data_IF_811867536259
#
_entry.id   IF_811867536259
#
_cell.length_a   1.000
_cell.length_b   1.000
_cell.length_c   1.000
_cell.angle_alpha   90.00
_cell.angle_beta   90.00
_cell.angle_gamma   90.00
#
_symmetry.space_group_name_H-M   'P 1'
#
loop_
_entity.id
_entity.type
_entity.pdbx_description
1 polymer ?
#
# COMPACT_ATOMS: atom_id res chain seq x y z
N UNK A 1 -4.37 0.88 6.85
CA UNK A 1 -5.37 1.96 6.10
C UNK A 1 -5.69 1.60 4.73
N UNK A 2 -6.48 2.33 4.50
CA UNK A 2 -7.78 1.80 2.83
C UNK A 2 -7.84 3.11 2.44
N UNK A 3 -7.19 2.93 0.98
CA UNK A 3 -7.68 3.75 0.45
C UNK A 3 -8.68 3.68 -0.49
N UNK A 4 -9.40 4.14 -1.55
CA UNK A 4 -10.13 3.74 -2.87
C UNK A 4 -9.71 2.51 -3.43
N UNK A 5 -10.04 1.56 -3.92
CA UNK A 5 -9.96 0.57 -4.55
C UNK A 5 -9.29 0.92 -6.41
N UNK A 6 -10.65 1.54 -6.46
CA UNK A 6 -10.46 2.05 -7.39
C UNK A 6 -10.77 3.42 -8.11
N UNK A 7 -9.84 4.52 -8.54
CA UNK A 7 -10.53 5.84 -8.84
C UNK A 7 -11.75 5.98 -10.15
N UNK A 8 -12.60 6.62 -9.67
CA UNK A 8 -13.69 6.82 -10.83
C UNK A 8 -13.11 7.31 -11.72
N UNK A 9 -13.48 7.01 -13.24
CA UNK A 9 -12.69 7.59 -14.16
C UNK A 9 -13.53 8.84 -14.43
N UNK A 10 -14.33 9.64 -13.69
CA UNK A 10 -14.26 11.25 -14.09
C UNK A 10 -13.19 11.66 -13.17
N UNK A 11 -13.17 10.93 -12.00
CA UNK A 11 -12.08 11.84 -11.15
C UNK A 11 -10.23 11.72 -11.08
N UNK A 12 -9.85 10.52 -12.65
CA UNK A 12 -8.72 10.08 -12.60
C UNK A 12 -7.58 11.80 -13.31
N UNK A 13 -8.16 12.00 -13.56
CA UNK A 13 -7.66 13.67 -14.74
C UNK A 13 -6.98 14.42 -13.63
N UNK A 14 -8.38 14.71 -12.67
CA UNK A 14 -8.34 15.89 -11.62
C UNK A 14 -7.19 15.53 -10.41
N UNK A 15 -7.54 14.25 -9.91
CA UNK A 15 -6.59 13.77 -8.99
C UNK A 15 -4.99 13.68 -9.47
N UNK A 16 -4.85 12.80 -11.12
CA UNK A 16 -3.50 12.77 -11.28
C UNK A 16 -2.95 14.07 -11.19
N UNK A 17 -3.73 15.51 -11.59
CA UNK A 17 -3.31 16.46 -11.72
C UNK A 17 -2.43 17.19 -10.49
N UNK A 18 -3.43 16.80 -9.39
CA UNK A 18 -3.22 17.27 -8.25
C UNK A 18 -1.88 16.73 -7.41
N UNK A 19 -1.96 15.15 -7.79
CA UNK A 19 -0.67 14.36 -7.29
C UNK A 19 0.78 14.64 -8.37
N UNK A 20 0.40 15.24 -9.44
CA UNK A 20 1.83 15.29 -10.50
C UNK A 20 2.06 16.70 -9.76
N UNK A 21 1.28 17.92 -9.72
CA UNK A 21 1.63 19.03 -8.86
C UNK A 21 2.63 18.73 -7.43
N UNK A 22 1.89 18.04 -6.78
CA UNK A 22 2.93 17.59 -5.08
C UNK A 22 3.99 17.20 -5.49
N UNK A 23 3.91 15.80 -6.02
CA UNK A 23 5.30 15.17 -6.44
C UNK A 23 6.55 15.86 -7.28
N UNK A 24 5.96 16.80 -7.99
CA UNK A 24 7.15 17.63 -8.79
C UNK A 24 7.35 19.01 -7.53
N UNK A 25 6.58 19.39 -6.49
CA UNK A 25 7.03 20.06 -5.53
C UNK A 25 8.03 19.41 -4.55
N UNK A 26 7.69 18.54 -4.13
CA UNK A 26 8.27 17.48 -3.58
C UNK A 26 9.91 17.33 -4.24
N UNK A 27 10.34 16.67 -5.39
CA UNK A 27 10.96 16.83 -5.94
C UNK A 27 11.67 17.92 -6.16
N UNK A 28 11.39 18.79 -6.39
CA UNK A 28 11.97 20.27 -6.40
C UNK A 28 12.82 20.47 -5.10
N UNK A 29 11.70 20.32 -3.73
CA UNK A 29 12.21 20.89 -2.87
C UNK A 29 13.49 20.20 -2.58
N UNK A 30 13.79 18.33 -2.99
CA UNK A 30 15.03 17.85 -2.05
C UNK A 30 15.78 18.31 -3.09
N UNK A 31 15.97 19.21 -4.44
CA UNK A 31 16.66 19.63 -5.23
C UNK A 31 17.57 20.53 -4.68
N UNK A 32 16.84 21.61 -3.93
CA UNK A 32 16.89 23.12 -3.75
C UNK A 32 17.69 22.80 -1.98
N UNK A 33 17.28 22.19 -1.26
CA UNK A 33 17.30 21.80 -0.03
C UNK A 33 17.27 20.51 0.70
N UNK A 34 17.95 19.14 0.34
CA UNK A 34 17.65 18.09 0.80
C UNK A 34 17.79 18.14 2.78
N UNK A 35 16.58 17.28 2.65
CA UNK A 35 16.67 17.29 4.20
C UNK A 35 14.89 17.85 4.87
N UNK A 36 15.20 18.86 5.91
CA UNK A 36 13.64 18.26 6.39
C UNK A 36 12.45 19.61 5.40
N UNK A 37 12.94 20.32 4.90
CA UNK A 37 12.34 21.14 3.75
C UNK A 37 11.32 20.42 2.36
N UNK A 38 12.41 19.34 2.11
CA UNK A 38 11.73 18.32 1.24
C UNK A 38 10.35 17.03 1.74
N UNK A 39 10.86 17.00 3.11
CA UNK A 39 9.98 16.15 3.99
C UNK A 39 8.60 16.66 4.08
N UNK A 40 8.32 17.89 4.28
CA UNK A 40 7.03 19.12 4.31
C UNK A 40 6.30 18.76 3.22
N UNK A 41 7.00 18.87 1.41
CA UNK A 41 6.04 18.49 0.86
C UNK A 41 5.88 16.90 0.60
N UNK A 42 6.34 16.08 1.18
CA UNK A 42 5.94 14.36 0.93
C UNK A 42 4.80 14.65 1.79
N UNK A 43 5.26 15.16 2.98
CA UNK A 43 3.88 15.05 3.52
C UNK A 43 2.81 15.57 2.94
N UNK A 44 2.48 16.49 2.90
CA UNK A 44 1.47 17.32 2.14
C UNK A 44 1.24 15.90 0.52
N UNK A 45 1.65 15.37 -0.17
CA UNK A 45 1.36 14.71 -0.66
C UNK A 45 0.58 13.11 -0.23
N UNK A 46 0.83 12.67 1.00
CA UNK A 46 0.80 11.75 1.18
C UNK A 46 -0.48 11.77 2.36
N UNK A 47 -1.04 13.67 2.61
CA UNK A 47 -1.74 13.79 3.45
C UNK A 47 -3.02 13.92 2.47
N UNK A 48 -2.68 14.89 0.94
CA UNK A 48 -3.72 14.43 -0.10
C UNK A 48 -3.94 12.80 -0.41
N UNK A 49 -3.37 11.90 -0.63
CA UNK A 49 -3.71 11.03 -0.83
C UNK A 49 -4.53 9.95 0.16
N UNK A 50 -4.29 10.56 1.60
CA UNK A 50 -5.03 9.40 1.95
C UNK A 50 -5.90 10.21 3.11
N UNK A 51 -6.37 11.50 2.79
CA UNK A 51 -7.61 12.12 3.37
C UNK A 51 -8.33 12.62 2.13
N UNK A 52 -7.96 12.55 0.73
CA UNK A 52 -8.61 12.60 -0.30
C UNK A 52 -9.44 11.24 -0.64
N UNK A 53 -8.20 10.17 -1.05
CA UNK A 53 -8.85 8.88 -1.34
C UNK A 53 -8.89 7.88 -0.14
N UNK A 54 -9.47 8.18 0.96
CA UNK A 54 -9.56 7.48 2.25
C UNK A 54 -10.97 7.02 1.66
N UNK A 55 -10.81 5.16 2.19
CA UNK A 55 -12.01 4.29 1.48
C UNK A 55 -13.30 4.93 2.43
N UNK A 56 -13.22 5.05 3.43
CA UNK A 56 -14.81 5.33 4.20
C UNK A 56 -15.01 6.71 4.57
N UNK A 57 -16.54 6.83 4.75
CA UNK A 57 -17.07 7.58 5.47
C UNK A 57 -17.25 7.93 6.70
N UNK A 58 -17.82 8.70 6.91
CA UNK A 58 -19.15 8.44 8.18
C UNK A 58 -20.11 7.75 7.99
N UNK A 59 -19.48 6.43 9.18
CA UNK A 59 -20.83 5.62 9.03
C UNK A 59 -20.22 4.25 9.09
N UNK A 60 -18.94 3.99 8.52
CA UNK A 60 -18.31 3.12 8.17
C UNK A 60 -18.80 2.27 6.62
N UNK A 61 -19.30 3.26 5.88
CA UNK A 61 -19.62 3.03 3.81
C UNK A 61 -18.63 3.22 3.51
N UNK A 62 -18.21 2.57 2.52
CA UNK A 62 -17.36 2.85 0.93
C UNK A 62 -17.43 4.05 0.76
N UNK A 63 -16.60 5.14 0.27
CA UNK A 63 -16.51 6.13 -0.23
C UNK A 63 -17.08 6.23 -1.83
N UNK A 64 -18.08 6.73 -2.14
CA UNK A 64 -18.46 6.98 -3.10
C UNK A 64 -17.45 8.27 -3.93
N UNK A 65 -18.05 7.91 -5.32
CA UNK A 65 -17.01 9.28 -6.28
C UNK A 65 -17.35 10.66 -5.75
N UNK A 66 -18.67 10.89 -5.12
CA UNK A 66 -18.88 12.21 -4.68
C UNK A 66 -18.50 12.76 -3.69
N UNK A 67 -18.75 11.61 -2.85
CA UNK A 67 -17.38 12.32 -1.49
C UNK A 67 -15.92 12.38 -1.85
N UNK A 68 -14.98 11.60 -3.16
CA UNK A 68 -14.14 11.99 -3.00
C UNK A 68 -14.20 13.51 -4.37
N UNK A 69 -15.13 13.47 -4.34
CA UNK A 69 -15.36 14.90 -5.28
C UNK A 69 -15.65 16.14 -4.49
N UNK A 70 -15.99 16.01 -3.23
CA UNK A 70 -16.40 16.66 -2.53
C UNK A 70 -14.90 16.97 -1.80
N UNK A 71 -14.26 16.04 -1.54
CA UNK A 71 -12.79 15.89 -0.63
C UNK A 71 -11.72 16.71 -1.39
N UNK A 72 -11.78 16.30 -2.80
CA UNK A 72 -11.13 17.05 -3.82
C UNK A 72 -11.28 18.69 -3.25
N UNK A 73 -12.51 19.07 -4.05
CA UNK A 73 -13.08 20.58 -4.11
C UNK A 73 -12.55 21.10 -2.48
N UNK A 74 -12.60 20.30 -1.66
CA UNK A 74 -12.12 21.08 -0.34
C UNK A 74 -11.00 21.30 -0.77
N UNK A 75 -9.92 20.46 -0.61
CA UNK A 75 -8.43 20.33 -1.25
C UNK A 75 -7.81 21.12 -1.71
N UNK A 76 -8.49 21.76 -2.94
CA UNK A 76 -8.45 23.22 -3.75
C UNK A 76 -8.87 23.97 -3.34
N UNK A 77 -9.39 24.35 -2.42
CA UNK A 77 -9.28 25.22 -1.49
C UNK A 77 -8.84 25.93 -0.08
N UNK A 78 -7.79 24.78 -0.45
CA UNK A 78 -6.79 25.08 0.69
C UNK A 78 -6.78 24.31 2.04
N UNK A 79 -9.09 23.57 2.03
CA UNK A 79 -8.93 22.77 3.75
C UNK A 79 -8.26 21.81 3.79
N UNK A 80 -6.77 21.79 3.55
CA UNK A 80 -6.03 20.35 3.38
C UNK A 80 -6.37 20.03 5.56
N UNK A 81 -5.77 21.10 6.01
CA UNK A 81 -6.03 20.53 7.65
C UNK A 81 -6.90 19.95 7.97
N UNK A 82 -8.04 20.58 7.77
CA UNK A 82 -9.95 20.37 7.98
C UNK A 82 -10.08 18.73 7.45
N UNK A 83 -9.41 18.37 6.51
CA UNK A 83 -9.68 17.19 5.63
C UNK A 83 -9.15 16.01 6.52
N UNK A 84 -7.35 16.67 7.12
CA UNK A 84 -6.92 15.62 7.22
C UNK A 84 -6.99 15.53 9.07
N UNK A 85 -7.52 16.25 9.70
CA UNK A 85 -8.57 16.25 10.65
C UNK A 85 -9.60 15.31 11.11
N UNK A 86 -10.48 15.50 10.05
CA UNK A 86 -11.24 14.49 9.51
C UNK A 86 -10.63 13.27 9.29
N UNK A 87 -9.98 13.09 8.45
CA UNK A 87 -9.41 11.81 8.18
C UNK A 87 -8.65 11.11 9.81
N UNK A 88 -8.04 11.70 10.79
CA UNK A 88 -7.24 11.29 11.59
C UNK A 88 -8.85 11.15 12.66
N UNK A 89 -10.27 11.45 12.34
CA UNK A 89 -10.98 11.26 13.46
C UNK A 89 -11.78 9.67 12.81
N UNK A 90 -11.62 9.67 11.36
CA UNK A 90 -12.39 8.60 11.11
C UNK A 90 -11.47 6.95 11.50
N UNK A 91 -9.97 7.26 11.20
CA UNK A 91 -8.80 6.58 11.55
C UNK A 91 -8.88 6.15 12.93
N UNK A 92 -9.23 7.16 14.05
CA UNK A 92 -9.24 6.73 15.36
C UNK A 92 -10.67 5.74 14.99
N UNK A 93 -11.61 6.03 15.09
CA UNK A 93 -12.49 5.13 15.50
C UNK A 93 -12.60 4.12 14.35
N UNK A 94 -12.27 3.91 13.27
CA UNK A 94 -11.73 2.85 12.97
C UNK A 94 -10.85 1.69 13.76
N UNK A 95 -9.65 2.26 14.15
CA UNK A 95 -8.79 1.84 15.26
C UNK A 95 -9.70 1.24 16.57
N UNK A 96 -10.19 2.18 17.01
CA UNK A 96 -11.17 1.68 17.88
C UNK A 96 -12.25 0.51 17.95
N UNK A 97 -13.01 0.73 17.01
CA UNK A 97 -13.91 -0.42 16.29
C UNK A 97 -13.23 -2.23 15.85
N UNK A 98 -11.86 -1.86 15.62
CA UNK A 98 -10.79 -2.98 15.57
C UNK A 98 -10.43 -3.27 16.49
N UNK A 99 -10.27 -2.51 17.69
CA UNK A 99 -9.32 -3.01 18.96
C UNK A 99 -10.80 -3.62 19.98
N UNK A 100 -12.01 -3.36 19.72
CA UNK A 100 -12.97 -3.63 20.61
C UNK A 100 -13.25 -5.44 19.89
N UNK A 101 -13.70 -5.07 18.39
CA UNK A 101 -13.57 -6.32 17.62
C UNK A 101 -12.60 -7.70 18.02
N UNK A 102 -11.07 -7.23 17.87
CA UNK A 102 -9.93 -8.08 18.80
C UNK A 102 -10.26 -8.15 20.03
N UNK A 103 -11.09 -7.27 20.97
CA UNK A 103 -11.26 -7.57 22.64
C UNK A 103 -12.10 -9.06 22.83
N UNK A 104 -13.32 -8.33 21.64
CA UNK A 104 -14.61 -9.47 21.73
C UNK A 104 -14.26 -10.82 21.43
N UNK A 105 -12.80 -11.04 20.65
CA UNK A 105 -12.26 -12.43 19.85
C UNK A 105 -11.49 -13.06 20.79
N UNK A 106 -11.18 -12.41 22.21
CA UNK A 106 -10.37 -12.87 23.01
C UNK A 106 -11.09 -13.96 24.13
N UNK A 107 -12.37 -13.76 24.00
CA UNK A 107 -13.41 -15.27 24.55
C UNK A 107 -13.21 -15.89 23.34
N UNK A 108 -12.72 -17.04 23.99
CA UNK A 108 -12.54 -17.70 23.26
C UNK A 108 -14.28 -18.57 22.37
N UNK A 109 -14.29 -17.77 21.70
CA UNK A 109 -15.07 -18.44 20.34
C UNK A 109 -14.96 -19.72 19.93
N UNK A 110 -16.03 -20.38 20.17
CA UNK A 110 -15.98 -21.91 19.37
C UNK A 110 -15.45 -21.20 18.01
N UNK A 111 -15.05 -22.06 17.54
CA UNK A 111 -13.94 -21.82 15.89
C UNK A 111 -15.14 -22.20 15.47
N UNK A 112 -14.93 -20.81 14.23
CA UNK A 112 -16.01 -20.60 13.12
C UNK A 112 -16.28 -22.43 12.60
N UNK A 113 -17.27 -22.36 12.10
CA UNK A 113 -17.48 -23.46 11.51
C UNK A 113 -17.07 -23.69 10.26
N UNK A 114 -16.86 -24.97 9.52
CA UNK A 114 -15.96 -25.18 8.35
C UNK A 114 -16.77 -24.17 7.48
N UNK A 115 -18.25 -24.21 7.31
CA UNK A 115 -18.95 -23.64 6.61
C UNK A 115 -18.87 -21.85 6.35
N UNK A 116 -18.91 -21.29 8.14
CA UNK A 116 -18.72 -20.33 8.14
C UNK A 116 -17.37 -19.59 7.44
N UNK A 117 -16.41 -20.37 7.47
CA UNK A 117 -15.04 -19.76 7.01
C UNK A 117 -15.11 -20.07 5.37
N UNK A 118 -15.48 -21.02 4.82
CA UNK A 118 -15.89 -21.22 3.17
C UNK A 118 -16.86 -19.39 2.82
N UNK A 119 -17.82 -19.60 3.60
CA UNK A 119 -18.72 -18.72 3.00
C UNK A 119 -18.11 -16.93 3.17
N UNK A 120 -16.98 -16.83 4.10
CA UNK A 120 -15.91 -15.69 3.96
C UNK A 120 -15.12 -15.81 2.82
N UNK A 121 -14.92 -17.04 2.71
CA UNK A 121 -13.87 -16.86 1.62
C UNK A 121 -14.36 -16.97 0.10
N UNK A 122 -15.66 -17.01 0.32
CA UNK A 122 -16.51 -16.78 -1.45
C UNK A 122 -16.81 -15.76 -1.87
N UNK A 123 -17.28 -14.71 -0.39
CA UNK A 123 -17.52 -13.81 -0.37
C UNK A 123 -15.99 -12.66 -0.68
N UNK A 124 -14.96 -13.33 -0.33
CA UNK A 124 -13.48 -12.29 -0.47
C UNK A 124 -13.33 -12.45 -1.79
N UNK A 125 -13.37 -13.86 -2.79
CA UNK A 125 -13.16 -14.19 -4.14
C UNK A 125 -13.90 -13.55 -4.81
N UNK A 126 -15.24 -13.89 -4.59
CA UNK A 126 -16.34 -13.05 -5.38
C UNK A 126 -15.70 -11.31 -5.69
N UNK A 127 -15.15 -10.87 -4.28
CA UNK A 127 -14.79 -9.09 -4.14
C UNK A 127 -13.85 -9.12 -5.74
N UNK A 128 -12.58 -9.67 -5.35
CA UNK A 128 -11.57 -10.19 -6.01
C UNK A 128 -11.65 -10.15 -7.94
N UNK A 129 -12.51 -11.21 -7.72
CA UNK A 129 -13.07 -11.93 -9.33
C UNK A 129 -13.73 -10.59 -10.38
N UNK A 130 -14.74 -9.61 -9.23
CA UNK A 130 -15.26 -8.68 -9.78
C UNK A 130 -14.19 -7.46 -10.18
N UNK A 131 -13.12 -7.32 -9.64
CA UNK A 131 -11.96 -6.30 -10.07
C UNK A 131 -11.21 -6.86 -10.84
N UNK A 132 -11.39 -8.28 -11.29
CA UNK A 132 -10.60 -8.87 -12.37
C UNK A 132 -8.96 -9.60 -11.97
N UNK A 133 -9.17 -9.69 -10.59
CA UNK A 133 -8.08 -10.31 -10.12
C UNK A 133 -8.08 -12.24 -9.69
N UNK A 134 -9.03 -12.49 -11.19
CA UNK A 134 -9.22 -14.01 -10.72
C UNK A 134 -7.94 -15.02 -10.44
N UNK A 135 -6.65 -14.75 -10.42
CA UNK A 135 -5.60 -15.50 -9.48
C UNK A 135 -5.67 -15.35 -7.91
N UNK A 136 -6.28 -14.14 -7.92
CA UNK A 136 -6.30 -13.87 -6.69
C UNK A 136 -7.43 -14.40 -5.49
N UNK A 137 -8.58 -14.43 -6.84
CA UNK A 137 -9.71 -15.06 -6.17
C UNK A 137 -9.76 -16.42 -5.89
N UNK A 138 -8.76 -17.26 -6.85
CA UNK A 138 -8.65 -18.52 -6.72
C UNK A 138 -7.52 -18.81 -5.80
N UNK A 139 -6.82 -18.19 -5.27
CA UNK A 139 -5.44 -18.27 -4.00
C UNK A 139 -6.54 -18.29 -2.92
N UNK A 140 -7.28 -17.51 -2.96
CA UNK A 140 -7.89 -17.23 -1.67
C UNK A 140 -9.22 -18.25 -1.08
N UNK A 141 -9.82 -19.03 -2.15
CA UNK A 141 -10.50 -20.02 -2.08
C UNK A 141 -9.78 -21.28 -1.96
N UNK A 142 -8.25 -21.50 -2.18
CA UNK A 142 -7.53 -22.53 -1.43
C UNK A 142 -6.52 -22.42 -0.62
N UNK A 143 -6.81 -20.75 -0.22
CA UNK A 143 -6.06 -20.92 1.29
C UNK A 143 -6.54 -20.86 2.41
N UNK A 144 -5.54 -22.26 2.90
CA UNK A 144 -5.35 -22.45 4.50
C UNK A 144 -5.44 -21.08 5.90
N UNK A 145 -5.21 -20.10 5.36
CA UNK A 145 -5.49 -18.83 5.94
C UNK A 145 -3.93 -18.57 6.27
N UNK A 146 -4.15 -17.19 7.36
CA UNK A 146 -3.12 -16.38 7.82
C UNK A 146 -2.40 -17.99 8.85
N UNK A 147 -0.82 -17.76 8.85
CA UNK A 147 -0.03 -17.96 10.58
C UNK A 147 -0.47 -17.57 11.44
N UNK A 148 -0.71 -18.16 12.67
CA UNK A 148 -1.17 -17.62 14.30
C UNK A 148 -0.18 -17.00 14.19
N UNK A 149 -0.75 -15.62 14.82
CA UNK A 149 0.43 -14.44 15.34
C UNK A 149 1.23 -14.65 16.77
N UNK A 150 1.78 -15.64 16.62
CA UNK A 150 2.85 -16.46 17.97
C UNK A 150 4.47 -16.06 17.77
N UNK A 151 4.95 -15.97 18.86
CA UNK A 151 6.18 -16.24 18.86
C UNK A 151 6.72 -17.04 17.74
N UNK A 152 6.66 -18.19 17.95
CA UNK A 152 6.83 -19.45 16.60
C UNK A 152 7.22 -18.55 15.40
N UNK A 153 5.90 -18.21 14.87
CA UNK A 153 5.63 -17.54 13.32
C UNK A 153 6.74 -16.43 13.19
N UNK A 154 7.16 -15.89 14.79
CA UNK A 154 7.97 -14.65 14.57
C UNK A 154 9.27 -14.74 14.21
N UNK A 155 9.83 -16.13 15.02
CA UNK A 155 11.11 -16.73 14.69
C UNK A 155 11.03 -17.40 13.43
N UNK A 156 10.19 -17.78 13.30
CA UNK A 156 10.29 -18.60 12.09
C UNK A 156 10.43 -16.97 10.79
N UNK A 157 9.70 -16.34 11.19
CA UNK A 157 9.58 -14.89 9.81
C UNK A 157 11.48 -14.43 9.60
N UNK A 158 11.87 -14.06 11.39
CA UNK A 158 13.10 -13.83 11.43
C UNK A 158 14.79 -14.19 10.83
N UNK A 159 14.25 -15.65 11.02
CA UNK A 159 15.11 -16.77 10.17
C UNK A 159 15.04 -16.58 8.57
N UNK A 160 13.54 -16.32 7.84
CA UNK A 160 13.68 -16.30 7.14
C UNK A 160 14.25 -14.66 5.91
N UNK A 161 14.15 -13.72 7.12
CA UNK A 161 14.37 -12.60 6.48
C UNK A 161 15.32 -12.22 7.56
N UNK A 162 16.48 -12.31 7.86
CA UNK A 162 17.73 -12.00 8.69
C UNK A 162 17.56 -10.46 9.02
N UNK A 163 18.08 -10.31 9.83
CA UNK A 163 18.78 -9.18 9.84
C UNK A 163 19.91 -8.28 9.42
N UNK A 164 20.22 -8.05 8.68
CA UNK A 164 21.67 -7.71 7.45
C UNK A 164 22.16 -7.22 8.79
N UNK A 165 23.44 -7.55 9.40
CA UNK A 165 24.62 -6.83 9.93
C UNK A 165 24.85 -5.59 9.45
N UNK A 166 25.04 -5.88 8.14
CA UNK A 166 25.75 -5.01 7.52
C UNK A 166 25.21 -4.08 6.17
N UNK A 167 25.27 -3.16 5.97
CA UNK A 167 24.75 -2.97 4.60
C UNK A 167 25.73 -3.24 3.47
N UNK A 168 25.90 -4.14 2.32
CA UNK A 168 26.70 -4.48 1.37
C UNK A 168 27.12 -2.75 1.00
N UNK A 169 28.14 -2.74 0.95
CA UNK A 169 29.41 -1.88 0.45
C UNK A 169 28.98 -2.37 -1.21
N UNK A 170 27.74 -1.69 -1.70
CA UNK A 170 27.68 -1.70 -3.08
C UNK A 170 28.98 -0.72 -4.07
N UNK A 171 29.78 -1.13 -4.32
CA UNK A 171 30.49 -1.02 -5.18
C UNK A 171 29.66 0.22 -6.39
N UNK A 172 30.23 1.54 -6.63
CA UNK A 172 29.54 1.95 -7.61
C UNK A 172 29.56 1.38 -8.71
N UNK A 173 28.75 0.32 -8.86
CA UNK A 173 28.92 -0.62 -10.72
C UNK A 173 27.89 0.92 -11.46
N UNK A 174 28.84 2.02 -11.73
CA UNK A 174 28.34 3.37 -12.58
C UNK A 174 27.13 3.63 -12.24
N UNK A 175 26.59 4.78 -13.39
CA UNK A 175 25.38 5.18 -13.50
C UNK A 175 24.41 4.43 -13.33
N UNK A 176 23.41 4.72 -12.62
CA UNK A 176 21.61 4.52 -12.61
C UNK A 176 21.42 4.22 -14.13
N UNK A 177 20.86 3.31 -14.86
CA UNK A 177 20.54 3.48 -16.30
C UNK A 177 19.03 4.31 -16.15
N UNK A 178 19.20 5.53 -16.66
CA UNK A 178 17.52 5.98 -16.76
C UNK A 178 16.40 5.81 -17.49
N UNK A 179 15.66 5.86 -16.13
CA UNK A 179 14.22 5.24 -16.89
C UNK A 179 13.60 5.76 -17.79
N UNK A 180 12.96 5.38 -19.16
CA UNK A 180 12.05 5.92 -19.92
C UNK A 180 10.55 6.24 -19.25
N UNK A 181 9.94 7.49 -20.21
CA UNK A 181 8.26 6.94 -19.71
C UNK A 181 7.97 6.00 -19.90
N UNK A 182 8.17 5.21 -21.11
CA UNK A 182 7.28 4.33 -21.68
C UNK A 182 8.06 2.74 -20.66
N UNK A 183 9.18 2.80 -20.68
CA UNK A 183 9.40 1.70 -19.32
C UNK A 183 8.67 1.56 -18.21
N UNK A 184 8.49 2.90 -17.36
CA UNK A 184 7.88 2.66 -16.25
C UNK A 184 6.28 2.51 -16.57
N UNK A 185 5.86 3.21 -17.77
CA UNK A 185 4.49 2.86 -18.68
C UNK A 185 4.10 1.24 -18.26
N UNK A 186 5.31 0.72 -19.42
CA UNK A 186 5.17 -1.01 -19.37
C UNK A 186 5.11 -1.58 -18.35
N UNK A 187 6.31 -1.00 -17.19
CA UNK A 187 6.15 -1.86 -16.02
C UNK A 187 5.06 -1.46 -14.87
N UNK A 188 4.45 -0.65 -15.09
CA UNK A 188 2.58 -0.12 -14.30
C UNK A 188 1.95 -1.11 -14.71
N UNK A 189 1.73 -1.44 -15.92
CA UNK A 189 0.51 -2.27 -17.01
C UNK A 189 1.17 -3.72 -16.88
N UNK A 190 2.31 -4.06 -16.71
CA UNK A 190 2.76 -5.46 -15.93
C UNK A 190 1.99 -5.92 -14.45
N UNK A 191 1.99 -5.09 -13.64
CA UNK A 191 1.18 -5.36 -12.71
C UNK A 191 -0.08 -5.66 -12.38
N UNK A 192 -0.37 -7.37 -12.01
CA UNK A 192 -1.72 -7.96 -12.11
C UNK A 192 -2.78 -6.90 -11.63
N UNK A 193 -3.74 -7.28 -11.35
CA UNK A 193 -4.99 -6.61 -10.97
C UNK A 193 -5.20 -6.89 -9.78
N UNK A 194 -5.67 -6.27 -8.73
CA UNK A 194 -5.65 -6.12 -7.60
C UNK A 194 -4.52 -6.43 -6.70
N UNK A 195 -2.82 -6.26 -7.15
CA UNK A 195 -2.04 -5.81 -6.74
C UNK A 195 -1.65 -5.47 -5.28
N UNK A 196 -1.70 -5.24 -4.29
CA UNK A 196 -1.47 -4.77 -2.52
C UNK A 196 -0.86 -3.22 -3.24
N UNK A 197 -1.55 -2.32 -2.73
CA UNK A 197 -0.21 -1.01 -2.29
C UNK A 197 0.40 -1.42 -1.36
N UNK A 198 1.36 -0.35 -1.31
CA UNK A 198 2.43 -0.39 -0.52
C UNK A 198 1.97 0.25 0.80
N UNK A 199 3.16 0.67 1.69
CA UNK A 199 2.74 0.97 2.60
C UNK A 199 2.25 2.68 2.82
N UNK A 200 2.52 2.99 1.87
CA UNK A 200 2.13 4.15 1.54
C UNK A 200 0.40 4.32 1.53
N UNK A 201 -0.17 3.46 0.56
CA UNK A 201 -1.63 2.81 0.42
C UNK A 201 -1.43 3.84 -1.40
N UNK A 202 -0.63 3.95 -1.86
CA UNK A 202 -0.54 4.85 -2.85
C UNK A 202 -0.91 3.78 -3.87
N UNK A 203 -2.01 3.84 -4.60
CA UNK A 203 -2.07 3.21 -6.03
C UNK A 203 -2.22 3.91 -7.28
N UNK A 204 -1.07 3.66 -8.76
CA UNK A 204 -0.37 4.08 -9.25
C UNK A 204 -1.03 3.90 -10.39
N UNK A 205 -2.36 4.10 -11.14
CA UNK A 205 -2.86 4.32 -12.24
C UNK A 205 -2.41 4.60 -13.20
N UNK A 206 -1.61 3.96 -13.98
CA UNK A 206 -0.31 4.12 -14.80
C UNK A 206 -0.81 5.48 -15.61
N UNK A 207 -2.12 6.53 -15.65
CA UNK A 207 -2.45 7.94 -16.67
C UNK A 207 -1.73 8.79 -16.83
N UNK A 208 -1.46 9.46 -17.58
CA UNK A 208 -1.55 10.55 -18.28
C UNK A 208 -0.15 11.63 -17.57
N UNK A 209 -0.98 12.01 -16.74
CA UNK A 209 0.29 13.50 -16.49
C UNK A 209 1.10 13.44 -15.08
N UNK A 210 0.65 12.51 -14.45
CA UNK A 210 1.24 11.99 -13.22
C UNK A 210 2.23 10.86 -13.84
N UNK A 211 2.19 9.94 -14.71
CA UNK A 211 3.13 9.12 -14.97
C UNK A 211 4.73 9.78 -15.30
N UNK A 212 5.03 11.68 -16.05
CA UNK A 212 6.35 11.96 -15.82
C UNK A 212 6.80 12.41 -14.71
N UNK A 213 5.65 12.66 -13.65
CA UNK A 213 6.54 12.68 -12.31
C UNK A 213 6.77 11.41 -11.87
N UNK A 214 6.11 10.26 -11.64
CA UNK A 214 6.53 9.06 -11.04
C UNK A 214 7.51 8.88 -11.92
N UNK A 215 7.88 9.43 -13.21
CA UNK A 215 9.12 8.41 -13.82
C UNK A 215 9.99 9.41 -13.48
N UNK A 216 9.95 10.51 -12.96
CA UNK A 216 11.39 11.37 -12.18
C UNK A 216 11.39 10.73 -10.71
N UNK A 217 9.99 10.33 -10.10
CA UNK A 217 10.60 9.86 -8.98
C UNK A 217 11.04 8.90 -8.87
N UNK A 218 10.91 7.53 -9.61
CA UNK A 218 11.35 5.95 -10.00
C UNK A 218 12.81 6.32 -10.69
N UNK A 219 13.50 7.38 -11.16
CA UNK A 219 14.60 7.34 -11.35
C UNK A 219 15.42 8.18 -10.50
N UNK A 220 15.03 9.11 -9.23
CA UNK A 220 15.37 9.49 -8.64
C UNK A 220 15.84 8.12 -7.36
N UNK A 221 14.81 7.31 -7.24
CA UNK A 221 14.67 6.23 -6.44
C UNK A 221 15.94 5.26 -6.89
N UNK A 222 15.92 5.09 -8.43
CA UNK A 222 17.51 4.00 -9.19
C UNK A 222 18.51 4.17 -8.48
N UNK A 223 18.84 5.74 -8.50
CA UNK A 223 19.63 6.35 -8.53
C UNK A 223 20.41 6.52 -7.20
N UNK A 224 19.43 6.29 -6.08
CA UNK A 224 19.85 6.62 -4.42
C UNK A 224 19.69 8.16 -4.37
N UNK A 225 19.21 8.85 -5.30
CA UNK A 225 18.80 10.39 -4.66
C UNK A 225 18.04 10.65 -3.65
N UNK A 226 17.34 9.81 -3.17
CA UNK A 226 16.00 10.49 -2.30
C UNK A 226 16.48 10.28 -1.25
N UNK A 227 16.42 11.37 -0.11
CA UNK A 227 16.31 11.61 1.08
C UNK A 227 16.35 9.75 1.99
N UNK A 228 16.87 10.06 3.12
CA UNK A 228 17.43 9.01 3.57
C UNK A 228 15.46 8.86 4.26
N UNK A 229 14.62 10.12 5.15
CA UNK A 229 13.75 9.98 5.40
C UNK A 229 12.77 9.71 4.99
N UNK A 230 12.50 9.95 3.43
CA UNK A 230 11.59 9.30 2.59
C UNK A 230 11.75 8.03 1.98
N UNK A 231 12.88 7.56 1.76
CA UNK A 231 12.87 6.13 1.18
C UNK A 231 12.15 5.37 1.92
N UNK A 232 11.58 5.53 3.56
CA UNK A 232 11.11 4.34 4.13
C UNK A 232 9.75 3.88 3.56
N UNK A 233 8.72 5.25 2.92
CA UNK A 233 7.35 5.61 2.24
C UNK A 233 7.47 5.06 1.07
N UNK A 234 8.36 4.78 0.60
CA UNK A 234 8.50 4.12 -0.88
C UNK A 234 9.25 2.66 -1.31
N UNK A 235 10.32 2.69 -0.61
CA UNK A 235 10.29 1.26 -0.37
C UNK A 235 9.99 0.12 0.97
N UNK A 236 9.52 0.55 1.99
CA UNK A 236 9.10 0.20 2.63
C UNK A 236 8.10 -0.91 2.52
N UNK A 237 7.78 -2.33 3.11
CA UNK A 237 6.90 -3.21 2.72
C UNK A 237 6.87 -4.12 4.11
N UNK A 238 5.61 -4.23 4.31
CA UNK A 238 4.80 -5.76 5.65
C UNK A 238 4.86 -6.51 5.31
N UNK A 239 5.34 -7.79 5.82
CA UNK A 239 5.72 -9.02 5.78
C UNK A 239 3.99 -9.71 6.42
N UNK A 240 3.59 -10.79 5.77
CA UNK A 240 2.63 -11.01 6.40
C UNK A 240 2.93 -13.03 5.93
N UNK A 241 3.14 -13.41 7.34
CA UNK A 241 2.75 -14.92 7.64
C UNK A 241 1.95 -15.60 6.72
N UNK A 242 1.99 -16.22 5.92
CA UNK A 242 1.06 -17.31 5.49
C UNK A 242 1.13 -18.73 5.48
N UNK A 243 -0.09 -19.75 5.95
CA UNK A 243 0.52 -20.88 6.35
C UNK A 243 0.27 -21.38 4.37
N UNK A 244 1.38 -22.28 4.16
CA UNK A 244 1.49 -23.01 2.99
C UNK A 244 0.52 -23.97 2.63
N UNK A 245 0.48 -24.37 1.50
CA UNK A 245 -0.56 -25.79 1.29
C UNK A 245 -0.10 -27.28 1.42
N UNK A 246 -0.33 -27.71 2.79
CA UNK A 246 0.79 -28.69 3.60
C UNK A 246 0.68 -29.22 4.77
N UNK A 247 0.13 -28.10 5.30
CA UNK A 247 0.72 -28.08 6.31
C UNK A 247 1.65 -27.33 7.50
N UNK A 248 2.87 -27.29 6.54
CA UNK A 248 4.57 -27.22 7.13
C UNK A 248 4.31 -25.26 7.24
N UNK A 249 5.17 -25.44 8.09
CA UNK A 249 5.80 -24.10 8.17
C UNK A 249 6.50 -23.46 7.25
N UNK A 250 6.24 -22.13 7.07
CA UNK A 250 7.27 -21.44 6.30
C UNK A 250 8.21 -21.74 6.19
N UNK A 251 9.19 -22.41 6.84
CA UNK A 251 11.35 -22.90 7.52
C UNK A 251 10.98 -23.98 7.16
N UNK A 252 9.83 -24.70 7.05
CA UNK A 252 10.53 -26.21 6.52
C UNK A 252 10.89 -26.99 5.31
N UNK A 253 10.36 -25.49 4.28
CA UNK A 253 10.72 -25.64 2.84
C UNK A 253 12.43 -25.30 2.69
N UNK A 254 12.98 -24.83 3.95
CA UNK A 254 14.57 -24.51 3.47
C UNK A 254 15.26 -25.26 4.06
N UNK A 255 15.02 -26.43 4.54
CA UNK A 255 16.02 -27.52 4.96
C UNK A 255 15.56 -28.76 4.15
N UNK A 256 15.00 -28.39 2.94
CA UNK A 256 15.13 -29.38 2.12
C UNK A 256 16.14 -29.16 1.09
N UNK A 257 17.36 -29.76 1.27
CA UNK A 257 18.30 -29.37 0.44
C UNK A 257 18.53 -29.10 -0.73
N UNK A 258 19.47 -28.34 -1.09
CA UNK A 258 20.23 -28.09 -2.65
C UNK A 258 21.23 -29.23 -2.64
N UNK A 259 21.16 -30.03 -3.24
CA UNK A 259 22.11 -31.26 -3.88
C UNK A 259 23.66 -30.47 -4.40
#
# INVERSE_FOLDING_TARGET
MSTVKTVPESLRVPLGEISRQLVCAALEAETKAPGLGAVEEWVMYHMFVKSVLDSATEGDKEASAEDIRRRLGRWRRGECNLLWVEYMGRSKVRQEIRGQKARQRKTPKRPPSPDTIMKAAIRRATGYAREGAFNKALNTLQSTGLAEANEETLRCLRELHPLRAERPVVEHVGAAPRLTKDRVKEALFKFKKGTACGYSGVRVDGTGQFLTAFTQLCNRMASGELGASIQPFFGGAALTALIKKGGGHPADRCRGGIP
#
